data_IF_732090048949
#
_entry.id   IF_732090048949
#
_cell.length_a   1.000
_cell.length_b   1.000
_cell.length_c   1.000
_cell.angle_alpha   90.00
_cell.angle_beta   90.00
_cell.angle_gamma   90.00
#
_symmetry.space_group_name_H-M   'P 1'
#
loop_
_entity.id
_entity.type
_entity.pdbx_description
1 polymer ?
#
# COMPACT_ATOMS: atom_id res chain seq x y z
N UNK A 1 -4.10 17.39 -4.81
CA UNK A 1 -3.32 16.03 -5.01
C UNK A 1 -3.23 15.65 -3.43
N UNK A 2 -4.26 14.44 -3.69
CA UNK A 2 -3.97 13.87 -1.72
C UNK A 2 -3.31 12.49 -2.37
N UNK A 3 -2.02 12.66 -1.40
CA UNK A 3 -0.94 11.69 -1.69
C UNK A 3 -1.73 10.40 -0.47
N UNK A 4 -1.28 8.80 -1.08
CA UNK A 4 -1.69 8.23 -0.22
C UNK A 4 -0.53 7.13 -0.11
N UNK A 5 -0.24 6.32 0.46
CA UNK A 5 1.09 5.35 0.60
C UNK A 5 1.05 4.49 0.94
N UNK A 6 0.97 2.90 0.54
CA UNK A 6 0.79 2.37 1.04
C UNK A 6 2.06 1.58 1.37
N UNK A 7 2.88 1.12 2.68
CA UNK A 7 4.18 0.56 2.83
C UNK A 7 3.69 -1.09 3.16
N UNK A 8 4.76 -1.89 2.51
CA UNK A 8 4.55 -3.26 2.67
C UNK A 8 5.60 -3.47 4.44
N UNK A 9 5.44 -4.70 4.54
CA UNK A 9 6.31 -4.86 5.11
C UNK A 9 7.51 -4.57 5.48
N UNK A 10 8.78 -4.28 6.39
CA UNK A 10 9.96 -3.99 6.13
C UNK A 10 10.96 -5.29 5.99
N UNK A 11 11.55 -5.05 4.30
CA UNK A 11 12.32 -6.33 3.37
C UNK A 11 13.42 -6.31 4.54
N UNK A 12 13.74 -5.54 5.00
CA UNK A 12 15.59 -5.72 5.76
C UNK A 12 15.03 -6.01 6.81
N UNK A 13 15.66 -7.43 7.42
CA UNK A 13 15.80 -7.86 8.69
C UNK A 13 15.98 -7.15 10.04
N UNK A 14 17.27 -6.24 9.48
CA UNK A 14 17.77 -5.47 10.59
C UNK A 14 16.64 -4.73 11.64
N UNK A 15 15.38 -4.29 10.37
CA UNK A 15 14.17 -3.41 11.06
C UNK A 15 13.20 -4.33 11.62
N UNK A 16 13.41 -5.62 11.97
CA UNK A 16 12.46 -6.04 12.33
C UNK A 16 13.02 -6.95 13.70
N UNK A 17 12.28 -7.59 15.08
CA UNK A 17 12.54 -7.94 15.84
C UNK A 17 12.69 -9.33 15.24
N UNK A 18 14.33 -10.14 15.29
CA UNK A 18 14.31 -11.51 14.86
C UNK A 18 14.41 -13.02 15.89
N UNK A 19 14.57 -12.24 17.38
CA UNK A 19 15.38 -13.22 17.94
C UNK A 19 14.48 -14.08 18.48
N UNK A 20 13.94 -15.42 18.72
CA UNK A 20 12.73 -16.37 18.93
C UNK A 20 11.43 -16.05 18.37
N UNK A 21 11.58 -15.43 16.99
CA UNK A 21 10.63 -15.15 16.17
C UNK A 21 10.66 -15.90 15.41
N UNK A 22 8.95 -16.03 14.54
CA UNK A 22 9.09 -17.30 13.46
C UNK A 22 8.35 -15.86 12.68
N UNK A 23 8.63 -15.60 11.50
CA UNK A 23 8.44 -15.08 10.07
C UNK A 23 8.36 -15.81 9.49
N UNK A 24 6.85 -15.66 8.34
CA UNK A 24 6.46 -16.29 7.51
C UNK A 24 5.81 -15.28 6.09
N UNK A 25 5.98 -14.83 5.34
CA UNK A 25 5.69 -14.38 4.01
C UNK A 25 4.98 -15.27 2.97
N UNK A 26 3.68 -14.71 3.23
CA UNK A 26 2.32 -15.21 1.96
C UNK A 26 2.60 -14.99 0.95
N UNK A 27 2.00 -15.47 -0.05
CA UNK A 27 1.93 -14.88 -2.07
C UNK A 27 0.82 -13.98 -1.93
N UNK A 28 0.36 -13.71 -1.03
CA UNK A 28 -0.50 -12.34 -0.79
C UNK A 28 0.17 -11.05 -0.36
N UNK A 29 1.51 -10.95 -0.10
CA UNK A 29 2.86 -10.47 0.62
C UNK A 29 2.21 -10.10 2.16
N UNK A 30 1.11 -10.88 2.86
CA UNK A 30 1.24 -10.54 4.44
C UNK A 30 2.24 -11.37 4.98
N UNK A 31 2.16 -10.60 6.28
CA UNK A 31 3.53 -11.34 7.16
C UNK A 31 2.52 -11.75 8.07
N UNK A 32 2.72 -13.26 8.44
CA UNK A 32 2.82 -13.34 9.67
C UNK A 32 4.08 -13.55 10.63
N UNK A 33 3.75 -13.21 12.07
CA UNK A 33 4.83 -13.02 13.18
C UNK A 33 4.30 -13.60 13.76
N UNK A 34 5.05 -14.41 15.11
CA UNK A 34 4.85 -14.80 16.20
C UNK A 34 6.00 -14.84 16.89
N UNK A 35 5.76 -14.22 18.45
CA UNK A 35 7.22 -14.38 19.11
C UNK A 35 6.97 -14.29 20.89
N UNK A 36 6.50 -15.29 21.44
CA UNK A 36 5.70 -15.52 22.13
C UNK A 36 6.60 -15.39 23.78
N UNK A 37 8.04 -15.18 23.49
CA UNK A 37 8.82 -14.43 24.29
C UNK A 37 9.07 -13.08 24.72
N UNK A 38 8.86 -12.51 23.15
CA UNK A 38 8.64 -10.64 23.32
C UNK A 38 8.05 -10.34 24.20
N UNK A 39 8.88 -9.15 24.72
CA UNK A 39 8.45 -8.61 26.36
C UNK A 39 7.22 -7.21 25.89
N UNK A 40 6.20 -7.09 26.06
CA UNK A 40 5.69 -6.00 26.49
C UNK A 40 6.46 -4.89 26.13
N UNK A 41 6.53 -3.80 25.20
CA UNK A 41 6.89 -2.37 24.89
C UNK A 41 8.34 -2.53 24.14
N UNK A 42 8.60 -4.03 23.73
CA UNK A 42 9.46 -4.00 22.68
C UNK A 42 9.11 -3.22 21.18
N UNK A 43 10.10 -3.23 20.11
CA UNK A 43 9.78 -3.20 19.12
C UNK A 43 9.82 -4.33 18.13
N UNK A 44 8.56 -4.56 17.80
CA UNK A 44 8.23 -5.55 16.48
C UNK A 44 8.68 -5.40 14.95
N UNK A 45 8.84 -4.23 14.81
CA UNK A 45 9.54 -3.90 13.39
C UNK A 45 9.56 -2.15 13.34
N UNK A 46 10.31 -1.40 12.69
CA UNK A 46 10.55 -0.33 12.13
C UNK A 46 10.22 -0.10 10.85
N UNK A 47 9.78 1.03 10.39
CA UNK A 47 9.17 1.76 8.99
C UNK A 47 10.75 3.18 9.18
N UNK A 48 11.34 3.16 8.18
CA UNK A 48 11.80 4.83 8.35
C UNK A 48 12.06 5.59 7.10
N UNK A 49 12.02 6.70 7.13
CA UNK A 49 12.00 7.88 6.15
C UNK A 49 12.98 7.90 5.21
N UNK A 50 14.06 7.50 6.00
CA UNK A 50 15.87 7.99 5.76
C UNK A 50 16.47 6.89 6.23
N UNK A 51 17.43 6.38 5.64
CA UNK A 51 18.56 5.26 5.86
C UNK A 51 20.07 5.96 5.14
N UNK A 52 20.55 5.20 5.59
CA UNK A 52 21.74 5.42 5.16
C UNK A 52 22.33 4.28 4.37
N UNK A 53 21.82 4.80 2.73
CA UNK A 53 22.35 3.55 1.66
C UNK A 53 23.68 2.88 1.56
N UNK A 54 24.68 3.53 2.00
CA UNK A 54 26.44 3.06 1.90
C UNK A 54 26.49 2.53 3.28
N UNK A 55 25.59 3.05 4.09
CA UNK A 55 26.43 2.03 5.76
C UNK A 55 25.53 1.04 5.68
N UNK A 56 24.29 0.72 5.47
CA UNK A 56 22.91 -0.14 5.40
C UNK A 56 22.75 -1.03 4.32
N UNK A 57 23.05 -0.41 3.51
CA UNK A 57 22.51 -1.10 2.21
C UNK A 57 20.90 -1.10 1.77
N UNK A 58 20.13 -0.29 2.48
CA UNK A 58 18.69 -0.45 3.06
C UNK A 58 18.30 1.04 2.33
N UNK A 59 17.34 0.98 1.52
CA UNK A 59 16.33 1.83 1.18
C UNK A 59 15.41 2.24 1.94
N UNK A 60 15.00 3.45 1.80
CA UNK A 60 13.53 4.01 2.73
C UNK A 60 12.49 2.85 2.62
N UNK A 61 11.72 2.92 3.73
CA UNK A 61 10.25 2.16 3.80
C UNK A 61 9.79 3.26 3.97
N UNK A 62 9.74 4.39 4.46
CA UNK A 62 8.58 5.51 4.39
C UNK A 62 8.73 6.30 3.43
N UNK A 63 7.41 7.51 3.27
CA UNK A 63 7.45 7.77 1.85
C UNK A 63 8.01 9.78 2.93
N UNK A 64 8.55 11.11 1.95
CA UNK A 64 8.45 12.17 2.68
C UNK A 64 7.32 12.82 2.81
N UNK A 65 7.15 12.95 4.15
CA UNK A 65 5.72 13.92 4.20
C UNK A 65 5.71 15.74 3.92
N UNK A 66 5.42 16.19 3.89
CA UNK A 66 5.21 17.67 4.01
C UNK A 66 5.19 18.09 5.27
N UNK A 67 5.74 18.92 5.41
CA UNK A 67 5.68 19.63 6.75
C UNK A 67 4.65 20.55 7.02
N UNK A 68 4.08 20.69 8.28
CA UNK A 68 2.82 21.38 8.89
C UNK A 68 2.03 20.48 8.32
N UNK A 69 2.38 19.68 7.60
CA UNK A 69 0.22 18.95 6.86
C UNK A 69 0.28 17.80 8.20
N UNK A 70 -0.92 17.79 8.06
CA UNK A 70 -1.62 16.60 9.22
C UNK A 70 -1.90 15.51 8.42
N UNK A 71 -1.95 14.04 8.65
CA UNK A 71 -2.19 12.80 7.65
C UNK A 71 -2.47 12.20 9.04
N UNK A 72 -2.90 11.04 8.51
CA UNK A 72 -3.54 9.46 9.24
C UNK A 72 -2.94 8.73 8.70
N UNK A 73 -2.43 7.75 9.49
CA UNK A 73 -2.01 6.31 9.36
C UNK A 73 -3.05 5.65 9.88
N UNK A 74 -3.29 4.45 9.02
CA UNK A 74 -3.92 3.25 8.88
C UNK A 74 -2.82 2.22 9.01
N UNK A 75 -2.72 1.14 10.24
CA UNK A 75 -2.52 -0.08 10.25
C UNK A 75 -4.04 -1.16 9.77
N UNK A 76 -3.49 -2.01 9.31
CA UNK A 76 -3.87 -3.28 8.88
C UNK A 76 -3.48 -4.39 9.06
N UNK A 77 -4.07 -5.26 10.13
CA UNK A 77 -3.47 -6.33 11.24
C UNK A 77 -4.29 -7.55 11.53
N UNK A 78 -4.22 -8.51 12.12
CA UNK A 78 -5.05 -9.10 12.20
C UNK A 78 -3.98 -10.03 13.60
N UNK A 79 -4.53 -10.21 14.74
CA UNK A 79 -4.22 -11.12 15.58
C UNK A 79 -4.49 -11.87 16.42
N UNK A 80 -3.43 -12.50 17.50
CA UNK A 80 -4.21 -13.58 18.64
C UNK A 80 -5.36 -12.46 19.85
N UNK A 81 -5.21 -11.19 19.52
CA UNK A 81 -6.02 -10.66 20.88
C UNK A 81 -6.49 -9.03 19.99
N UNK A 82 -7.20 -8.62 20.72
CA UNK A 82 -7.78 -7.36 20.62
C UNK A 82 -6.99 -5.90 20.44
N UNK A 83 -5.69 -6.02 21.50
CA UNK A 83 -5.01 -5.04 21.36
C UNK A 83 -3.53 -5.85 21.45
N UNK A 84 -3.00 -6.06 20.30
CA UNK A 84 -1.85 -6.71 20.26
C UNK A 84 -0.48 -5.77 20.57
N UNK A 85 -0.87 -4.88 19.34
CA UNK A 85 0.56 -3.89 19.58
C UNK A 85 -0.37 -2.44 19.63
N UNK A 86 1.07 -1.74 19.88
CA UNK A 86 1.19 -0.05 19.50
C UNK A 86 1.90 0.36 18.52
N UNK A 87 1.16 1.37 17.64
CA UNK A 87 1.82 2.17 16.72
C UNK A 87 2.29 3.49 17.30
N UNK A 88 3.49 3.61 16.81
CA UNK A 88 4.09 5.05 17.14
C UNK A 88 4.83 5.77 16.58
N UNK A 89 4.99 6.76 16.45
CA UNK A 89 5.27 7.64 15.25
C UNK A 89 6.60 8.52 15.89
N UNK A 90 7.68 8.68 15.03
CA UNK A 90 8.66 9.87 16.44
C UNK A 90 9.20 10.65 14.80
N UNK A 91 9.46 11.91 15.36
CA UNK A 91 10.04 12.55 14.41
C UNK A 91 11.49 13.28 14.69
N UNK A 92 12.26 13.15 14.04
CA UNK A 92 13.58 13.65 14.23
C UNK A 92 14.41 15.29 13.75
N UNK A 93 15.10 15.81 14.13
CA UNK A 93 15.53 16.49 13.06
C UNK A 93 17.04 16.52 12.47
N UNK A 94 17.87 17.35 12.32
CA UNK A 94 19.01 17.21 11.63
C UNK A 94 20.13 16.79 12.46
N UNK A 95 19.96 16.21 14.00
CA UNK A 95 20.50 15.88 14.92
C UNK A 95 20.34 14.35 15.26
N UNK A 96 18.90 14.26 14.94
CA UNK A 96 18.39 12.97 14.95
C UNK A 96 17.82 12.84 16.40
N UNK A 97 17.46 14.27 17.31
CA UNK A 97 16.73 14.55 18.42
C UNK A 97 15.16 14.20 17.53
N UNK A 98 14.26 14.09 18.85
CA UNK A 98 13.37 13.68 18.88
C UNK A 98 12.27 14.94 19.26
N UNK A 99 11.55 15.61 17.92
CA UNK A 99 10.47 16.87 17.69
C UNK A 99 9.64 16.57 18.77
N UNK A 100 8.82 15.63 18.00
CA UNK A 100 7.56 15.56 18.41
C UNK A 100 7.57 13.64 18.31
N UNK A 101 6.23 13.34 18.94
CA UNK A 101 5.84 11.55 18.81
C UNK A 101 4.53 11.48 18.84
N UNK A 102 4.14 10.56 18.19
CA UNK A 102 2.25 10.27 18.83
C UNK A 102 2.91 8.71 18.73
N UNK A 103 1.43 8.04 19.59
CA UNK A 103 1.25 6.73 19.77
C UNK A 103 -0.20 6.70 20.32
N UNK A 104 -0.56 4.69 19.46
CA UNK A 104 -1.73 5.05 19.52
C UNK A 104 -2.20 3.68 19.54
N UNK A 105 -2.95 2.85 19.78
CA UNK A 105 -3.14 1.51 19.68
C UNK A 105 -4.84 0.93 18.77
N UNK A 106 -5.70 2.05 18.79
CA UNK A 106 -5.64 2.37 17.27
C UNK A 106 -5.77 2.07 16.28
N UNK A 107 -6.31 1.47 15.37
CA UNK A 107 -6.04 0.83 13.89
C UNK A 107 -5.55 2.69 12.70
N UNK A 108 -5.84 3.67 13.25
CA UNK A 108 -6.04 4.81 13.07
C UNK A 108 -5.15 5.81 14.13
N UNK A 109 -4.09 6.67 13.57
CA UNK A 109 -3.56 7.36 14.13
C UNK A 109 -3.16 8.55 13.36
N UNK A 110 -3.54 9.91 13.81
CA UNK A 110 -3.82 10.97 13.68
C UNK A 110 -2.29 11.58 13.63
N UNK A 111 -1.81 12.93 12.80
CA UNK A 111 -1.05 13.22 13.56
C UNK A 111 -0.53 14.52 12.48
N UNK A 112 0.32 15.12 13.26
CA UNK A 112 0.37 16.42 11.92
C UNK A 112 2.32 16.73 12.15
N UNK A 113 3.04 16.73 10.88
CA UNK A 113 4.82 16.81 10.84
C UNK A 113 4.95 17.95 11.47
N UNK A 114 5.52 18.11 12.24
CA UNK A 114 6.50 18.94 12.52
C UNK A 114 7.56 20.09 12.21
N UNK A 115 7.40 21.80 12.18
CA UNK A 115 8.31 22.41 11.36
C UNK A 115 9.97 21.74 11.54
N UNK A 116 10.67 21.65 11.43
CA UNK A 116 11.89 21.15 11.29
C UNK A 116 12.48 19.59 10.89
N UNK A 117 11.38 18.72 10.99
CA UNK A 117 11.79 17.19 10.48
C UNK A 117 12.46 17.31 9.38
N UNK A 118 13.60 16.00 9.63
CA UNK A 118 14.87 16.23 8.23
C UNK A 118 13.95 14.20 8.24
N UNK A 119 13.76 13.25 9.39
CA UNK A 119 13.35 12.20 9.14
C UNK A 119 12.32 11.92 10.27
N UNK A 120 11.75 10.81 9.70
CA UNK A 120 10.72 10.12 10.78
C UNK A 120 10.78 8.62 10.60
N UNK A 121 10.29 7.59 11.57
CA UNK A 121 9.88 6.48 12.10
C UNK A 121 8.79 6.11 12.14
N UNK A 122 8.51 5.16 11.90
CA UNK A 122 6.54 4.31 12.56
C UNK A 122 8.02 2.90 13.29
N UNK A 123 6.94 2.64 14.36
CA UNK A 123 7.60 1.77 15.13
C UNK A 123 6.19 0.89 15.40
N UNK A 124 5.96 -0.39 15.14
CA UNK A 124 5.15 -1.31 15.83
C UNK A 124 5.35 -1.80 17.05
N UNK A 125 4.96 -1.43 18.32
CA UNK A 125 4.98 -1.90 19.42
C UNK A 125 4.60 -3.18 20.05
N UNK A 126 5.04 -3.92 20.73
CA UNK A 126 4.06 -5.20 21.35
C UNK A 126 3.76 -4.35 22.47
N UNK A 127 2.39 -4.52 22.91
CA UNK A 127 1.81 -4.98 23.63
C UNK A 127 1.57 -6.15 24.52
N UNK A 128 1.20 -7.20 24.04
CA UNK A 128 1.26 -8.58 24.31
C UNK A 128 0.68 -9.38 23.24
N UNK A 129 1.43 -9.62 22.03
CA UNK A 129 0.80 -10.90 20.93
C UNK A 129 1.32 -12.54 21.18
N UNK A 130 0.71 -13.01 21.03
CA UNK A 130 1.23 -14.42 20.44
C UNK A 130 1.65 -14.70 19.15
N UNK A 131 1.06 -14.25 18.58
CA UNK A 131 0.95 -14.28 16.71
C UNK A 131 0.14 -12.90 16.20
N UNK A 132 0.38 -12.07 14.99
CA UNK A 132 0.04 -10.90 13.93
C UNK A 132 0.17 -11.64 12.54
N UNK A 133 -0.49 -11.03 11.92
CA UNK A 133 -0.63 -11.07 10.59
C UNK A 133 -0.76 -10.12 10.18
N UNK A 134 0.03 -9.10 9.72
CA UNK A 134 0.50 -7.58 9.29
C UNK A 134 -0.27 -7.59 7.60
N UNK A 135 -0.91 -7.20 7.42
CA UNK A 135 -1.51 -6.98 6.00
C UNK A 135 -1.18 -5.57 4.96
N UNK A 136 -1.37 -4.28 5.90
CA UNK A 136 -0.63 -3.19 5.46
C UNK A 136 -0.07 -2.39 6.19
N UNK A 137 0.40 -1.19 5.94
CA UNK A 137 0.15 0.10 6.69
C UNK A 137 0.33 1.51 5.41
N UNK A 138 -0.33 2.21 5.89
CA UNK A 138 -0.74 2.90 5.06
C UNK A 138 -0.57 4.61 5.87
N UNK A 139 -0.18 5.29 4.91
CA UNK A 139 0.09 7.15 5.54
C UNK A 139 -0.43 7.99 4.31
N UNK A 140 -1.73 8.62 4.32
CA UNK A 140 -2.30 9.62 3.37
C UNK A 140 -3.19 10.65 4.50
N UNK A 141 -3.35 11.53 3.57
CA UNK A 141 -4.39 12.84 3.95
C UNK A 141 -5.28 12.36 4.77
N UNK A 142 -6.05 13.36 5.57
CA UNK A 142 -7.44 12.40 5.98
C UNK A 142 -8.40 12.03 5.12
N UNK A 143 -8.68 10.28 5.13
CA UNK A 143 -9.81 9.97 4.84
C UNK A 143 -9.62 9.83 3.26
N UNK A 144 -8.20 9.55 2.93
CA UNK A 144 -7.34 9.02 1.62
C UNK A 144 -7.48 7.73 1.97
N UNK A 145 -7.50 7.04 2.45
CA UNK A 145 -7.36 5.29 2.50
C UNK A 145 -9.43 4.82 3.12
N UNK A 146 -9.89 5.62 3.30
CA UNK A 146 -11.45 5.45 2.45
C UNK A 146 -11.75 5.06 1.15
N UNK A 147 -11.15 5.57 0.39
CA UNK A 147 -11.26 5.46 -0.90
C UNK A 147 -10.62 4.22 -1.80
N UNK A 148 -9.45 3.83 -0.72
CA UNK A 148 -9.21 2.55 -1.22
C UNK A 148 -10.77 1.34 -1.22
N UNK A 149 -11.02 0.54 -2.47
CA UNK A 149 -12.12 -0.46 -2.75
C UNK A 149 -11.63 -1.77 -2.14
N UNK A 150 -10.10 -1.89 -3.28
CA UNK A 150 -9.84 -3.13 -2.82
C UNK A 150 -8.49 -3.22 -3.10
N UNK A 151 -7.76 -4.14 -3.04
CA UNK A 151 -5.62 -4.02 -2.86
C UNK A 151 -5.65 -5.64 -3.28
N UNK A 152 -4.81 -5.78 -3.95
CA UNK A 152 -4.24 -6.96 -4.60
C UNK A 152 -2.79 -6.97 -4.31
N UNK A 153 -1.82 -7.65 -3.57
CA UNK A 153 -0.39 -7.65 -3.22
C UNK A 153 -0.04 -8.97 -3.40
N UNK A 154 1.13 -8.98 -4.48
CA UNK A 154 1.85 -10.26 -5.04
C UNK A 154 3.65 -10.03 -5.49
N UNK A 155 4.28 -10.77 -5.68
CA UNK A 155 5.35 -10.88 -5.88
C UNK A 155 6.23 -10.16 -7.34
N UNK A 156 5.23 -10.35 -8.16
CA UNK A 156 5.59 -9.55 -9.70
C UNK A 156 4.72 -8.53 -9.62
N UNK A 157 3.76 -8.35 -9.03
CA UNK A 157 2.79 -7.09 -9.35
C UNK A 157 2.19 -6.77 -7.82
N UNK A 158 1.61 -5.56 -8.33
CA UNK A 158 0.47 -4.78 -6.89
C UNK A 158 -0.42 -4.22 -7.88
N UNK A 159 -1.72 -3.92 -7.51
CA UNK A 159 -2.57 -3.04 -7.89
C UNK A 159 -3.39 -2.42 -6.52
N UNK A 160 -3.63 -1.58 -6.52
CA UNK A 160 -4.62 -0.90 -5.32
C UNK A 160 -6.05 -0.07 -6.46
N UNK A 161 -7.24 -0.53 -6.07
CA UNK A 161 -8.47 0.51 -6.51
C UNK A 161 -8.73 1.37 -5.68
N UNK A 162 -9.22 2.41 -6.30
CA UNK A 162 -9.31 3.58 -5.51
C UNK A 162 -10.60 4.02 -6.04
N UNK A 163 -11.78 4.29 -5.38
CA UNK A 163 -13.21 5.04 -6.03
C UNK A 163 -12.76 6.41 -5.39
N UNK A 164 -13.79 7.24 -5.96
CA UNK A 164 -14.36 8.69 -5.75
C UNK A 164 -15.22 8.49 -4.91
N UNK A 165 -15.07 9.25 -3.20
CA UNK A 165 -15.94 9.33 -2.59
C UNK A 165 -17.20 10.01 -2.59
N UNK A 166 -17.66 10.52 -4.03
CA UNK A 166 -18.77 10.39 -4.51
C UNK A 166 -18.83 10.18 -5.63
N UNK A 167 -19.79 8.43 -5.54
CA UNK A 167 -20.19 7.75 -6.43
C UNK A 167 -20.49 8.83 -7.93
N UNK A 168 -19.63 8.27 -8.41
CA UNK A 168 -20.46 8.67 -10.07
C UNK A 168 -20.00 7.72 -10.64
N UNK A 169 -22.12 7.93 -11.80
CA UNK A 169 -21.99 6.84 -12.81
C UNK A 169 -21.23 6.85 -13.82
N UNK A 170 -19.38 7.36 -13.83
CA UNK A 170 -18.69 7.20 -14.76
C UNK A 170 -18.43 5.98 -15.15
N UNK A 171 -18.91 5.40 -16.36
CA UNK A 171 -18.69 4.50 -17.22
C UNK A 171 -17.10 4.55 -17.47
N UNK A 172 -16.21 4.75 -16.28
CA UNK A 172 -14.32 4.72 -17.07
C UNK A 172 -14.06 4.75 -16.02
N UNK A 173 -12.85 3.80 -16.08
CA UNK A 173 -11.93 3.37 -14.67
C UNK A 173 -10.90 3.57 -15.82
N UNK A 174 -9.71 4.63 -14.54
CA UNK A 174 -8.75 4.51 -15.10
C UNK A 174 -7.20 3.74 -14.79
N UNK A 175 -7.08 3.16 -15.55
CA UNK A 175 -5.56 2.44 -14.87
C UNK A 175 -4.27 2.72 -15.08
N UNK A 176 -3.73 2.85 -14.33
CA UNK A 176 -2.21 4.46 -13.78
C UNK A 176 -1.11 2.58 -14.13
N UNK A 177 -0.58 2.72 -14.87
CA UNK A 177 0.73 1.45 -14.86
C UNK A 177 2.37 2.10 -14.60
N UNK A 178 2.31 1.74 -13.19
CA UNK A 178 3.48 1.99 -12.69
C UNK A 178 5.11 0.66 -12.79
N UNK A 179 6.03 0.91 -12.39
CA UNK A 179 7.22 0.12 -11.85
C UNK A 179 7.31 -0.31 -10.90
N UNK A 180 7.08 -1.49 -10.47
CA UNK A 180 7.37 -1.81 -9.29
C UNK A 180 7.88 -3.50 -9.28
N UNK A 181 7.34 -4.28 -8.73
CA UNK A 181 6.94 -4.02 -7.05
C UNK A 181 7.48 -2.82 -6.17
N UNK A 182 6.95 -2.35 -5.58
CA UNK A 182 7.72 -1.35 -4.30
C UNK A 182 7.51 -1.86 -2.73
N UNK A 183 8.62 -1.19 -1.93
CA UNK A 183 8.23 -1.56 -0.67
C UNK A 183 7.23 0.16 0.03
N UNK A 184 7.17 0.83 -0.77
CA UNK A 184 6.13 2.01 -0.93
C UNK A 184 5.56 2.10 -1.98
N UNK A 185 4.12 2.05 -1.91
CA UNK A 185 3.39 2.45 -2.90
C UNK A 185 2.40 3.61 -3.38
N UNK A 186 2.97 4.56 -3.94
CA UNK A 186 2.52 6.04 -4.17
C UNK A 186 1.44 5.72 -5.06
N UNK A 187 0.23 6.60 -4.30
CA UNK A 187 -1.42 6.23 -4.95
C UNK A 187 -1.80 7.96 -4.92
N UNK A 188 -1.63 8.45 -5.84
CA UNK A 188 -1.73 9.94 -6.56
C UNK A 188 -3.01 9.91 -6.47
N UNK A 189 -3.88 10.72 -5.83
CA UNK A 189 -5.62 10.67 -5.99
C UNK A 189 -5.13 12.47 -6.19
N UNK A 190 -6.41 12.64 -7.58
CA UNK A 190 -6.47 13.61 -8.16
C UNK A 190 -8.16 13.91 -7.67
N UNK A 191 -7.77 14.92 -6.99
CA UNK A 191 -9.98 15.58 -5.92
C UNK A 191 -10.50 15.84 -7.16
N UNK A 192 -9.84 16.44 -8.82
CA UNK A 192 -10.54 17.03 -9.68
C UNK A 192 -11.57 15.62 -10.22
N UNK A 193 -10.21 14.24 -10.09
CA UNK A 193 -11.07 13.52 -11.31
C UNK A 193 -11.77 12.17 -9.98
N UNK A 194 -13.13 12.63 -10.61
CA UNK A 194 -13.72 11.41 -10.43
C UNK A 194 -14.35 10.33 -10.86
N UNK A 195 -13.50 9.69 -11.33
CA UNK A 195 -13.13 8.71 -11.35
C UNK A 195 -12.98 7.58 -11.32
N UNK A 196 -12.98 5.99 -11.22
CA UNK A 196 -12.43 4.57 -10.79
C UNK A 196 -11.04 4.98 -11.13
N UNK A 197 -9.96 4.56 -10.38
CA UNK A 197 -8.78 4.13 -10.56
C UNK A 197 -7.95 3.42 -9.78
N UNK A 198 -7.24 2.35 -10.35
CA UNK A 198 -6.26 1.59 -10.37
C UNK A 198 -5.09 1.52 -10.83
N UNK A 199 -4.41 1.34 -9.09
CA UNK A 199 -3.29 2.41 -9.45
C UNK A 199 -1.99 0.42 -9.73
N UNK A 200 -1.74 0.13 -10.38
CA UNK A 200 -0.65 -0.91 -10.86
C UNK A 200 0.69 -0.92 -11.28
N UNK A 201 1.34 -1.87 -9.86
CA UNK A 201 2.56 -1.95 -10.27
C UNK A 201 3.53 -2.99 -10.56
N UNK A 202 4.14 -3.07 -11.24
CA UNK A 202 4.42 -4.70 -11.95
C UNK A 202 6.24 -4.39 -12.64
N UNK A 203 6.75 -5.67 -12.65
CA UNK A 203 8.10 -5.83 -13.09
C UNK A 203 8.07 -6.39 -14.38
N UNK A 204 6.61 -6.23 -15.00
CA UNK A 204 6.72 -6.91 -16.42
C UNK A 204 6.14 -8.22 -16.36
N UNK A 205 6.52 -9.03 -14.96
CA UNK A 205 5.73 -10.69 -14.73
C UNK A 205 4.90 -10.68 -14.74
N UNK A 206 4.72 -12.29 -14.37
CA UNK A 206 3.36 -12.43 -14.36
C UNK A 206 2.07 -11.91 -15.14
N UNK A 207 2.11 -11.82 -16.31
CA UNK A 207 0.78 -10.61 -16.44
C UNK A 207 -0.63 -11.44 -16.74
N UNK A 208 -0.51 -12.70 -17.04
CA UNK A 208 -1.94 -13.47 -17.29
C UNK A 208 -2.67 -13.63 -15.76
N UNK A 209 -1.67 -13.95 -14.71
CA UNK A 209 -2.46 -13.57 -13.29
C UNK A 209 -2.80 -12.35 -13.00
N UNK A 210 -1.36 -11.32 -13.62
CA UNK A 210 -2.48 -9.90 -13.01
C UNK A 210 -3.58 -9.57 -14.25
N UNK A 211 -3.50 -9.85 -15.24
CA UNK A 211 -5.16 -9.86 -15.93
C UNK A 211 -6.04 -10.37 -15.52
N UNK A 212 -5.86 -11.96 -14.90
CA UNK A 212 -7.15 -12.78 -14.20
C UNK A 212 -7.16 -11.83 -13.08
N UNK A 213 -6.43 -11.37 -12.39
CA UNK A 213 -7.09 -10.33 -11.13
C UNK A 213 -7.48 -9.25 -11.32
N UNK A 214 -6.81 -8.66 -12.33
CA UNK A 214 -7.78 -7.46 -12.78
C UNK A 214 -9.74 -7.93 -13.25
N UNK A 215 -9.49 -8.72 -14.33
CA UNK A 215 -10.37 -9.04 -14.68
C UNK A 215 -11.37 -9.36 -13.02
N UNK A 216 -11.15 -10.28 -12.25
CA UNK A 216 -11.98 -10.60 -11.13
C UNK A 216 -12.86 -9.27 -10.31
N UNK A 217 -11.71 -8.47 -10.16
CA UNK A 217 -12.37 -7.29 -10.09
C UNK A 217 -13.00 -6.20 -10.22
N UNK A 218 -12.98 -6.45 -11.97
CA UNK A 218 -13.11 -5.56 -12.56
C UNK A 218 -15.15 -6.40 -12.91
N UNK A 219 -15.45 -7.35 -12.71
CA UNK A 219 -16.59 -8.21 -13.66
C UNK A 219 -17.98 -7.45 -13.03
N UNK A 220 -17.71 -6.71 -11.54
CA UNK A 220 -18.76 -6.21 -11.02
C UNK A 220 -18.95 -4.38 -11.90
N UNK A 221 -18.61 -4.33 -13.26
CA UNK A 221 -18.34 -3.31 -13.82
C UNK A 221 -18.35 -3.64 -15.23
N UNK A 222 -19.58 -4.34 -15.57
CA UNK A 222 -19.27 -5.16 -17.15
C UNK A 222 -19.06 -4.08 -18.19
N UNK A 223 -19.89 -2.74 -17.84
CA UNK A 223 -20.11 -1.66 -18.84
C UNK A 223 -19.22 -0.39 -18.60
N UNK A 224 -18.11 -0.76 -17.99
CA UNK A 224 -16.92 0.30 -17.21
C UNK A 224 -15.62 -0.13 -18.75
N UNK A 225 -15.55 1.48 -19.38
CA UNK A 225 -14.63 1.32 -20.26
C UNK A 225 -13.37 1.70 -19.56
N UNK A 226 -11.98 0.77 -19.89
CA UNK A 226 -10.82 0.77 -19.24
C UNK A 226 -9.89 1.65 -20.26
N UNK A 227 -9.11 2.80 -19.92
CA UNK A 227 -8.56 4.05 -19.82
C UNK A 227 -6.86 3.69 -19.37
N UNK A 228 -5.91 3.38 -20.05
CA UNK A 228 -4.65 3.30 -19.84
C UNK A 228 -4.07 4.18 -19.83
N UNK A 229 -3.27 4.64 -18.62
CA UNK A 229 -2.29 5.54 -17.93
C UNK A 229 -1.27 5.58 -17.74
N UNK A 230 0.08 6.38 -18.40
CA UNK A 230 1.66 5.66 -17.71
C UNK A 230 1.77 6.73 -16.18
N UNK A 231 1.97 6.02 -15.56
CA UNK A 231 2.58 6.27 -14.02
C UNK A 231 3.96 6.10 -13.89
N UNK A 232 4.73 6.05 -12.77
CA UNK A 232 6.13 6.36 -12.35
C UNK A 232 6.27 5.31 -13.25
N UNK A 233 7.74 5.60 -13.80
CA UNK A 233 8.60 4.10 -14.39
C UNK A 233 8.02 2.92 -15.30
N UNK A 234 6.80 3.53 -15.73
CA UNK A 234 5.82 2.78 -16.45
C UNK A 234 7.34 2.38 -18.30
N UNK A 235 7.56 3.62 -18.85
CA UNK A 235 8.51 3.40 -19.78
C UNK A 235 9.91 3.10 -19.72
N UNK A 236 10.24 2.03 -18.34
CA UNK A 236 11.03 1.16 -18.42
C UNK A 236 10.58 -0.29 -18.16
N UNK A 237 9.38 -0.38 -18.41
CA UNK A 237 8.73 -1.94 -18.57
C UNK A 237 8.76 -2.37 -19.92
N UNK A 238 8.87 -4.10 -20.03
CA UNK A 238 8.96 -4.23 -20.93
C UNK A 238 7.94 -4.15 -21.95
N UNK A 239 8.18 -3.63 -23.89
CA UNK A 239 7.52 -3.38 -24.74
C UNK A 239 6.41 -4.65 -24.78
N UNK A 240 6.25 -5.37 -24.66
CA UNK A 240 5.89 -6.96 -24.95
C UNK A 240 4.91 -7.08 -23.84
N UNK A 241 5.36 -7.07 -22.42
CA UNK A 241 4.07 -6.45 -21.24
C UNK A 241 3.36 -6.04 -21.56
N UNK A 242 3.52 -4.52 -22.09
CA UNK A 242 2.48 -3.57 -22.59
C UNK A 242 1.04 -3.63 -23.81
N UNK A 243 1.94 -4.29 -24.71
CA UNK A 243 1.41 -4.89 -26.03
C UNK A 243 0.25 -5.85 -24.91
N UNK A 244 0.61 -7.09 -24.36
CA UNK A 244 0.10 -8.17 -24.30
C UNK A 244 -1.08 -7.56 -22.84
N UNK A 245 -0.76 -6.55 -22.17
CA UNK A 245 -1.79 -5.64 -21.19
C UNK A 245 -3.15 -5.55 -21.88
N UNK A 246 -2.68 -4.08 -22.89
CA UNK A 246 -3.38 -3.62 -23.39
C UNK A 246 -4.22 -4.75 -24.58
N UNK A 247 -3.85 -6.52 -25.13
CA UNK A 247 -4.64 -7.43 -25.46
C UNK A 247 -5.61 -7.54 -24.55
N UNK A 248 -5.10 -7.88 -22.86
CA UNK A 248 -5.58 -8.54 -22.19
C UNK A 248 -6.90 -7.32 -21.77
N UNK A 249 -6.92 -6.26 -21.34
CA UNK A 249 -7.87 -5.02 -20.91
C UNK A 249 -9.04 -5.32 -22.01
N UNK A 250 -8.42 -5.37 -23.03
CA UNK A 250 -9.56 -5.35 -23.96
C UNK A 250 -10.79 -6.42 -24.46
N UNK A 251 -10.10 -7.28 -23.91
CA UNK A 251 -10.55 -8.99 -23.98
C UNK A 251 -11.77 -8.63 -22.42
N UNK A 252 -11.39 -7.96 -21.07
CA UNK A 252 -12.05 -7.93 -19.86
C UNK A 252 -13.39 -6.95 -20.63
N UNK A 253 -12.90 -5.94 -21.20
CA UNK A 253 -14.36 -4.70 -21.69
C UNK A 253 -15.22 -5.58 -22.77
N UNK A 254 -14.79 -6.94 -23.67
CA UNK A 254 -15.55 -7.70 -24.40
C UNK A 254 -16.44 -8.82 -23.70
N UNK A 255 -15.84 -9.42 -22.38
CA UNK A 255 -16.39 -9.81 -21.81
C UNK A 255 -17.59 -9.37 -20.53
N UNK A 256 -17.37 -8.37 -20.78
CA UNK A 256 -18.43 -7.29 -19.62
C UNK A 256 -19.67 -7.03 -20.48
N UNK A 257 -19.68 -6.48 -21.96
CA UNK A 257 -20.27 -6.12 -22.66
C UNK A 257 -21.13 -7.72 -23.35
N UNK A 258 -20.53 -8.80 -23.31
CA UNK A 258 -21.37 -10.10 -24.13
C UNK A 258 -22.43 -10.97 -22.83
N UNK A 259 -22.10 -10.49 -21.39
CA UNK A 259 -22.60 -10.88 -20.51
C UNK A 259 -23.91 -10.34 -20.07
N UNK A 260 -24.53 -9.20 -20.82
CA UNK A 260 -25.99 -8.58 -20.32
C UNK A 260 -26.83 -8.79 -21.74
N UNK A 261 -26.40 -9.50 -22.66
CA UNK A 261 -27.29 -10.00 -23.94
C UNK A 261 -27.77 -11.04 -23.46
N UNK A 262 -27.37 -11.76 -22.60
CA UNK A 262 -28.34 -13.18 -22.72
C UNK A 262 -29.52 -12.64 -21.15
N UNK A 263 -29.64 -11.84 -20.64
CA UNK A 263 -30.69 -11.62 -19.55
C UNK A 263 -31.34 -10.73 -20.08
N UNK A 264 -31.84 -10.56 -21.32
CA UNK A 264 -33.22 -10.11 -22.06
C UNK A 264 -34.54 -11.11 -22.44
N UNK A 265 -34.14 -12.12 -21.85
CA UNK A 265 -35.42 -13.35 -22.78
C UNK A 265 -36.09 -14.21 -21.06
#
# INVERSE_FOLDING_TARGET
>A
MSELYLMRWPQNLSAVYVNGATIQYSQDQSVFYANEVLSPGQTICTWSSATDYLASGNSPSLPLLKINKTYELSLQLKADNDLPVQVQIEFFDSRQEVLDSYRGTDSRLKFKVPKGTISYEVRLVNLKHEWLRFESLSIGEIGAVERIFETSFRPHYDWVHVCPLRRSNHKTVQLIVNQGPRSILPVSLHESINVEQVFIYTDGQAIDSLIQSLSYTLRFKPEAQLSLEAGLGYYYLPSEFIIKLKAGLRQIEILGGKNNDELDH
#
